data_IF_714309484543
#
_entry.id   IF_714309484543
#
_cell.length_a   1.000
_cell.length_b   1.000
_cell.length_c   1.000
_cell.angle_alpha   90.00
_cell.angle_beta   90.00
_cell.angle_gamma   90.00
#
_symmetry.space_group_name_H-M   'P 1'
#
loop_
_entity.id
_entity.type
_entity.pdbx_description
1 polymer ?
#
# COMPACT_ATOMS: atom_id res chain seq x y z
N UNK A 1 10.64 21.34 2.72
CA UNK A 1 10.54 19.92 2.27
C UNK A 1 9.82 19.40 3.32
N UNK A 2 8.21 18.82 3.05
CA UNK A 2 7.45 17.80 3.94
C UNK A 2 8.23 16.17 3.51
N UNK A 3 8.15 15.42 4.88
CA UNK A 3 8.14 14.34 4.15
C UNK A 3 6.80 13.33 4.31
N UNK A 4 6.89 12.55 3.22
CA UNK A 4 5.89 11.67 3.72
C UNK A 4 5.16 10.91 4.97
N UNK A 5 3.80 11.09 5.67
CA UNK A 5 3.53 10.79 6.38
C UNK A 5 2.72 9.24 6.20
N UNK A 6 3.32 8.61 7.01
CA UNK A 6 2.50 7.30 7.61
C UNK A 6 1.70 7.10 8.78
N UNK A 7 0.16 6.35 8.83
CA UNK A 7 -0.11 6.45 10.05
C UNK A 7 0.15 5.15 10.64
N UNK A 8 -0.52 5.16 11.86
CA UNK A 8 -0.83 3.90 12.47
C UNK A 8 -1.49 2.80 11.71
N UNK A 9 -1.03 1.62 12.15
CA UNK A 9 -1.94 0.45 11.27
C UNK A 9 -3.31 0.58 12.05
N UNK A 10 -4.35 -0.24 11.60
CA UNK A 10 -6.23 -0.46 11.99
C UNK A 10 -6.23 -1.97 11.40
N UNK A 11 -7.06 -2.60 12.34
CA UNK A 11 -7.35 -4.07 11.88
C UNK A 11 -8.88 -4.17 11.48
N UNK A 12 -9.05 -5.06 10.82
CA UNK A 12 -10.36 -5.64 10.59
C UNK A 12 -10.21 -7.18 10.80
N UNK A 13 -11.25 -8.25 10.73
CA UNK A 13 -10.80 -9.56 10.61
C UNK A 13 -9.93 -10.18 9.56
N UNK A 14 -9.87 -9.36 8.24
CA UNK A 14 -9.07 -9.66 7.46
C UNK A 14 -7.91 -9.50 6.77
N UNK A 15 -8.07 -8.05 7.14
CA UNK A 15 -6.68 -6.59 6.10
C UNK A 15 -6.57 -6.36 7.73
N UNK A 16 -4.80 -5.74 7.89
CA UNK A 16 -4.52 -4.43 8.46
C UNK A 16 -4.57 -3.19 6.99
N UNK A 17 -4.58 -2.22 7.71
CA UNK A 17 -4.85 -0.79 6.88
C UNK A 17 -4.01 0.01 7.31
N UNK A 18 -3.68 1.04 6.59
CA UNK A 18 -2.59 2.27 7.48
C UNK A 18 -3.15 3.39 5.88
N UNK A 19 -3.23 4.38 6.36
CA UNK A 19 -3.11 5.77 5.78
C UNK A 19 -1.59 6.40 5.07
N UNK A 20 -1.77 7.08 4.41
CA UNK A 20 -0.46 7.71 3.68
C UNK A 20 -0.52 8.75 3.31
N UNK A 21 0.18 10.44 4.01
CA UNK A 21 -0.21 11.63 3.59
C UNK A 21 0.96 12.01 2.43
N UNK A 22 0.96 12.03 1.61
CA UNK A 22 1.67 12.20 0.68
C UNK A 22 2.06 14.71 0.54
N UNK A 23 3.21 14.53 0.55
CA UNK A 23 3.44 15.92 0.48
C UNK A 23 2.45 16.62 -1.10
N UNK A 24 2.47 18.22 -0.90
CA UNK A 24 1.54 18.75 -1.71
C UNK A 24 2.12 18.56 -2.95
N UNK A 25 3.56 18.26 -3.25
CA UNK A 25 4.15 18.31 -4.50
C UNK A 25 4.17 17.02 -5.42
N UNK A 26 4.15 15.88 -4.71
CA UNK A 26 3.95 14.82 -4.94
C UNK A 26 2.23 14.48 -5.29
N UNK A 27 1.52 14.82 -4.27
CA UNK A 27 -0.09 14.67 -4.67
C UNK A 27 -0.31 15.14 -5.97
N UNK A 28 0.06 15.90 -6.52
CA UNK A 28 -0.14 16.63 -8.00
C UNK A 28 0.12 15.21 -9.05
N UNK A 29 1.02 14.86 -9.04
CA UNK A 29 2.04 13.92 -9.80
C UNK A 29 0.59 12.51 -10.15
N UNK A 30 -0.57 12.26 -8.88
CA UNK A 30 -0.90 11.34 -8.98
C UNK A 30 -2.09 11.51 -10.49
N UNK A 31 -2.15 10.39 -11.23
CA UNK A 31 -3.09 10.05 -11.89
C UNK A 31 -4.79 10.19 -11.28
N UNK A 32 -5.94 11.07 -12.02
CA UNK A 32 -6.91 11.24 -11.54
C UNK A 32 -7.93 9.79 -11.68
N UNK A 33 -8.64 9.42 -10.99
CA UNK A 33 -9.61 8.60 -10.79
C UNK A 33 -8.95 6.47 -10.92
N UNK A 34 -7.41 6.86 -10.92
CA UNK A 34 -6.90 5.51 -11.09
C UNK A 34 -6.13 4.90 -9.51
N UNK A 35 -6.16 3.91 -9.28
CA UNK A 35 -5.85 3.22 -7.66
C UNK A 35 -4.12 3.02 -8.86
N UNK A 36 -2.99 2.63 -8.03
CA UNK A 36 -2.00 2.65 -7.89
C UNK A 36 -1.28 1.33 -8.12
N UNK A 37 -0.47 0.51 -9.02
CA UNK A 37 -0.28 -0.62 -8.56
C UNK A 37 1.06 -0.35 -7.48
N UNK A 38 2.04 -1.49 -7.36
CA UNK A 38 3.33 -1.33 -6.12
C UNK A 38 4.26 -0.64 -6.54
N UNK A 39 4.56 -0.80 -7.85
CA UNK A 39 5.64 0.15 -8.88
C UNK A 39 5.33 1.25 -8.89
N UNK A 40 4.19 1.83 -9.07
CA UNK A 40 4.16 3.11 -9.16
C UNK A 40 3.81 3.99 -7.98
N UNK A 41 3.02 3.97 -7.30
CA UNK A 41 3.13 4.39 -5.71
C UNK A 41 4.75 4.25 -5.43
N UNK A 42 5.21 3.35 -5.33
CA UNK A 42 6.99 3.19 -4.97
C UNK A 42 7.92 4.20 -5.84
N UNK A 43 7.44 4.19 -7.52
CA UNK A 43 7.77 5.39 -8.15
C UNK A 43 7.82 6.79 -7.51
N UNK A 44 6.52 7.40 -6.85
CA UNK A 44 6.43 8.18 -6.02
C UNK A 44 6.95 8.26 -4.75
N UNK A 45 7.76 7.77 -4.43
CA UNK A 45 8.42 7.65 -2.94
C UNK A 45 7.83 7.15 -1.87
N UNK A 46 6.08 6.67 -2.05
CA UNK A 46 5.68 5.81 -0.86
C UNK A 46 6.50 4.62 -0.27
N UNK A 47 7.55 4.58 0.68
CA UNK A 47 7.88 3.55 1.44
C UNK A 47 7.57 2.60 2.09
N UNK A 48 6.66 1.26 1.86
CA UNK A 48 6.33 0.25 2.98
C UNK A 48 7.11 -1.36 3.11
N UNK A 49 6.41 -1.44 4.02
CA UNK A 49 6.93 -3.26 3.52
C UNK A 49 6.12 -3.48 2.08
N UNK A 50 6.48 -5.24 1.81
CA UNK A 50 5.60 -5.53 0.76
C UNK A 50 3.70 -5.94 1.20
N UNK A 51 3.19 -6.45 -0.06
CA UNK A 51 1.80 -6.61 0.03
C UNK A 51 0.54 -5.72 0.05
N UNK A 52 1.16 -4.54 0.41
CA UNK A 52 0.47 -3.17 0.72
C UNK A 52 -0.12 -3.01 -0.47
N UNK A 53 -1.71 -3.01 -0.81
CA UNK A 53 -2.45 -2.40 -1.98
C UNK A 53 -2.75 -1.13 -1.52
N UNK A 54 -2.68 -0.78 -2.51
CA UNK A 54 -3.74 0.90 -2.99
C UNK A 54 -5.06 0.38 -3.00
N UNK A 55 -6.12 0.26 -2.47
CA UNK A 55 -7.00 0.03 -2.38
C UNK A 55 -8.50 1.14 -3.08
N UNK A 56 -8.37 2.16 -2.50
CA UNK A 56 -9.43 3.33 -2.45
C UNK A 56 -8.97 4.80 -2.54
N UNK A 57 -9.53 5.55 -3.61
CA UNK A 57 -9.09 6.85 -3.54
C UNK A 57 -10.13 8.02 -2.55
N UNK A 58 -9.36 8.01 -1.96
CA UNK A 58 -10.02 9.21 -0.81
C UNK A 58 -9.92 10.48 -1.58
N UNK A 59 -11.35 10.54 -2.19
CA UNK A 59 -12.04 11.57 -2.91
C UNK A 59 -11.88 13.15 -2.25
N UNK A 60 -12.10 13.57 -1.30
CA UNK A 60 -12.15 14.34 -0.17
C UNK A 60 -10.78 14.76 -0.04
N UNK A 61 -9.78 14.13 -0.27
CA UNK A 61 -8.45 14.57 -0.11
C UNK A 61 -7.48 13.47 -0.80
N UNK A 62 -7.42 13.98 -2.18
CA UNK A 62 -6.31 13.51 -2.96
C UNK A 62 -4.88 12.75 -2.20
N UNK A 63 -4.62 13.88 -1.51
CA UNK A 63 -2.90 13.72 -1.12
C UNK A 63 -3.22 12.73 -0.15
N UNK A 64 -4.22 12.10 0.44
CA UNK A 64 -3.99 10.59 1.05
C UNK A 64 -4.32 9.37 0.70
N UNK A 65 -3.15 8.78 0.59
CA UNK A 65 -3.33 7.22 0.03
C UNK A 65 -3.66 6.43 0.64
N UNK A 66 -4.88 5.33 0.46
CA UNK A 66 -5.57 4.20 1.22
C UNK A 66 -4.81 2.75 1.17
N UNK A 67 -4.16 2.08 2.04
CA UNK A 67 -3.63 0.77 1.57
C UNK A 67 -4.37 0.24 2.95
N UNK A 68 -4.27 -1.52 2.28
CA UNK A 68 -4.68 -2.52 3.01
C UNK A 68 -3.56 -3.30 2.53
N UNK A 69 -3.51 -4.59 3.24
CA UNK A 69 -2.83 -5.76 3.09
C UNK A 69 -3.88 -6.89 3.79
N UNK A 70 -3.48 -8.13 3.43
CA UNK A 70 -4.06 -9.02 4.39
C UNK A 70 -3.33 -9.59 5.79
N UNK A 71 -3.72 -10.05 6.81
CA UNK A 71 -3.16 -10.22 8.13
C UNK A 71 -1.97 -11.28 7.65
N UNK A 72 -2.08 -12.06 7.04
CA UNK A 72 -1.59 -13.71 7.24
C UNK A 72 -0.61 -13.98 6.19
N UNK A 73 -0.43 -12.10 5.41
CA UNK A 73 0.79 -11.73 3.96
C UNK A 73 1.94 -12.62 4.03
N UNK A 74 2.44 -12.83 5.28
CA UNK A 74 3.91 -13.19 5.60
C UNK A 74 3.73 -14.74 5.55
N UNK A 75 2.70 -15.11 6.35
CA UNK A 75 2.28 -16.80 5.88
C UNK A 75 2.04 -17.12 4.55
N UNK A 76 1.23 -16.83 3.89
CA UNK A 76 0.60 -16.87 2.68
C UNK A 76 1.98 -16.77 1.72
N UNK A 77 3.13 -16.28 1.79
CA UNK A 77 3.90 -16.10 1.10
C UNK A 77 5.00 -17.16 0.93
N UNK A 78 5.50 -17.77 2.39
CA UNK A 78 6.13 -18.96 2.72
C UNK A 78 5.12 -20.48 2.53
N UNK A 79 3.93 -20.41 2.89
CA UNK A 79 3.74 -21.34 2.10
C UNK A 79 3.59 -21.44 0.98
N UNK A 80 3.34 -20.78 0.08
CA UNK A 80 3.27 -20.37 -1.36
C UNK A 80 5.56 -20.71 -2.06
N UNK A 81 6.17 -19.96 -1.42
CA UNK A 81 7.42 -20.23 -1.56
C UNK A 81 7.96 -21.85 -1.36
N UNK A 82 7.30 -22.89 0.00
CA UNK A 82 7.69 -23.83 0.38
C UNK A 82 7.07 -25.21 -0.80
N UNK A 83 5.77 -24.33 -1.11
CA UNK A 83 4.86 -25.46 -1.73
C UNK A 83 6.01 -25.31 -3.30
N UNK A 84 5.75 -24.19 -4.15
CA UNK A 84 7.07 -24.04 -5.29
C UNK A 84 8.48 -24.98 -5.10
N UNK A 85 9.00 -24.90 -4.57
CA UNK A 85 10.24 -25.71 -3.58
C UNK A 85 9.85 -27.23 -3.78
N UNK A 86 8.89 -27.72 -3.42
CA UNK A 86 8.61 -29.36 -3.19
C UNK A 86 7.97 -29.78 -4.81
N UNK A 87 7.13 -28.70 -5.22
CA UNK A 87 7.12 -29.01 -6.67
C UNK A 87 7.67 -29.32 -7.89
N UNK A 88 9.50 -28.88 -7.19
CA UNK A 88 10.20 -29.49 -8.17
C UNK A 88 11.16 -30.51 -7.84
#
# INVERSE_FOLDING_TARGET
>A
MGQIQYSEKYFDDIYEYRHVVLTPEVAKLLPKNRLLSENEWRAIGVQQSRGWVHYAIHRPEPHIMLFRRPLNYQQQQENQAQQQILAK
#
